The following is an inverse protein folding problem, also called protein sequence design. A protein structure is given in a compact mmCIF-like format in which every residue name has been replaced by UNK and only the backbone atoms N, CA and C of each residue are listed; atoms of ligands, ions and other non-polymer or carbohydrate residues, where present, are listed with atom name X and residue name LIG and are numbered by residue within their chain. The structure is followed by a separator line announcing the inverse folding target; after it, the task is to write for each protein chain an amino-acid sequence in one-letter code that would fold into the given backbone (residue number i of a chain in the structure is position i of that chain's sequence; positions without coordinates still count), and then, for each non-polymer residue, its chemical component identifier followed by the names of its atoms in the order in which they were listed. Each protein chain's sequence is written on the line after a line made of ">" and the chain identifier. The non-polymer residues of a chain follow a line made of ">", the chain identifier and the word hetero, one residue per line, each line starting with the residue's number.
data_IF_075687328218
#
_entry.id   IF_075687328218
#
_cell.length_a   1.000
_cell.length_b   1.000
_cell.length_c   1.000
_cell.angle_alpha   90.00
_cell.angle_beta   90.00
_cell.angle_gamma   90.00
#
_symmetry.space_group_name_H-M   'P 1'
#
loop_
_entity.id
_entity.type
_entity.pdbx_description
1 polymer ?
#
# COMPACT_ATOMS: atom_id res chain seq x y z
N UNK A 1 6.48 31.41 -18.63
CA UNK A 1 4.73 31.42 -18.39
C UNK A 1 4.75 30.51 -16.73
N UNK A 2 4.57 30.66 -15.83
CA UNK A 2 5.08 29.86 -14.89
C UNK A 2 3.27 29.14 -14.23
N UNK A 3 2.98 28.17 -15.32
CA UNK A 3 1.82 27.10 -15.39
C UNK A 3 2.27 26.32 -13.73
N UNK A 4 1.39 26.81 -12.85
CA UNK A 4 1.32 26.03 -11.14
C UNK A 4 0.23 27.04 -10.43
N UNK A 5 -1.06 26.78 -10.37
CA UNK A 5 -1.57 27.08 -9.58
C UNK A 5 -3.22 26.74 -10.08
N UNK A 6 -3.88 25.81 -9.83
CA UNK A 6 -5.48 25.51 -10.02
C UNK A 6 -5.64 24.62 -11.11
N UNK A 7 -6.45 23.58 -11.30
CA UNK A 7 -7.47 23.01 -11.83
C UNK A 7 -8.81 23.61 -11.30
N UNK A 8 -9.55 24.12 -11.40
CA UNK A 8 -10.79 24.78 -11.32
C UNK A 8 -11.70 23.29 -11.65
N UNK A 9 -12.39 22.93 -11.01
CA UNK A 9 -13.31 22.05 -11.37
C UNK A 9 -14.30 22.62 -11.95
N UNK A 10 -15.13 23.04 -13.05
CA UNK A 10 -16.34 23.93 -13.40
C UNK A 10 -17.72 22.80 -12.86
N UNK A 11 -17.59 21.34 -12.69
CA UNK A 11 -18.74 20.74 -12.00
C UNK A 11 -19.28 20.82 -10.50
N UNK A 12 -17.94 20.84 -10.36
CA UNK A 12 -18.32 20.69 -8.56
C UNK A 12 -17.97 22.16 -7.75
N UNK A 13 -17.69 22.97 -8.44
CA UNK A 13 -17.62 24.74 -8.07
C UNK A 13 -16.67 24.56 -6.95
N UNK A 14 -15.42 23.48 -6.90
CA UNK A 14 -14.56 23.54 -5.85
C UNK A 14 -13.12 23.93 -6.76
N UNK A 15 -12.25 24.86 -5.70
CA UNK A 15 -10.64 24.35 -6.28
C UNK A 15 -10.11 23.60 -5.19
N UNK A 16 -8.97 22.70 -5.99
CA UNK A 16 -8.76 21.44 -5.26
C UNK A 16 -6.95 22.35 -4.57
N UNK A 17 -7.34 23.11 -4.00
CA UNK A 17 -6.16 23.89 -3.72
C UNK A 17 -5.89 23.44 -2.62
N UNK A 18 -4.76 22.89 -2.13
CA UNK A 18 -4.80 22.54 -0.77
C UNK A 18 -3.40 23.60 -0.18
N UNK A 19 -3.67 24.65 1.29
CA UNK A 19 -3.30 26.02 1.75
C UNK A 19 -1.72 25.15 1.80
N UNK A 20 -0.85 26.60 1.86
CA UNK A 20 0.61 26.53 1.50
C UNK A 20 1.28 25.74 2.84
N UNK A 21 0.43 26.21 3.90
CA UNK A 21 0.80 25.00 5.14
C UNK A 21 0.87 23.79 5.21
N UNK A 22 -0.34 23.59 4.48
CA UNK A 22 -0.73 21.92 4.19
C UNK A 22 0.34 21.54 3.44
N UNK A 23 0.88 22.10 2.23
CA UNK A 23 1.96 21.65 1.47
C UNK A 23 3.45 21.19 2.07
N UNK A 24 3.58 22.40 2.67
CA UNK A 24 5.00 21.96 3.65
C UNK A 24 5.00 21.14 4.42
N UNK A 25 3.81 20.87 5.40
CA UNK A 25 3.77 20.09 6.20
C UNK A 25 3.77 18.79 5.64
N UNK A 26 3.03 18.57 4.55
CA UNK A 26 2.73 17.42 3.62
C UNK A 26 4.53 16.83 3.02
N UNK A 27 5.45 17.79 2.61
CA UNK A 27 6.22 17.86 2.00
C UNK A 27 7.51 17.00 3.01
N UNK A 28 7.53 17.72 4.20
CA UNK A 28 8.27 17.32 5.20
C UNK A 28 7.50 16.12 6.32
N UNK A 29 6.64 15.42 5.88
CA UNK A 29 6.01 14.15 6.17
C UNK A 29 6.62 13.17 5.43
N UNK A 30 6.43 13.72 4.06
CA UNK A 30 7.36 12.38 2.95
C UNK A 30 9.05 12.44 3.07
N UNK A 31 9.60 13.78 3.44
CA UNK A 31 11.19 13.42 3.70
C UNK A 31 11.97 12.76 4.98
N UNK A 32 10.67 13.08 5.95
CA UNK A 32 10.70 11.84 7.42
C UNK A 32 10.50 10.86 6.83
N UNK A 33 9.44 10.26 6.04
CA UNK A 33 9.35 8.97 5.60
C UNK A 33 10.10 8.46 4.85
N UNK A 34 11.24 9.46 3.95
CA UNK A 34 12.41 9.17 3.02
C UNK A 34 13.53 8.35 4.21
N UNK A 35 13.68 9.33 5.14
CA UNK A 35 14.91 9.09 5.78
C UNK A 35 14.19 8.06 6.42
N UNK A 36 12.98 7.44 7.13
CA UNK A 36 12.72 6.39 8.05
C UNK A 36 13.14 5.03 7.11
N UNK A 37 12.59 4.91 5.78
CA UNK A 37 12.98 4.10 5.27
C UNK A 37 14.04 3.59 4.73
N UNK A 38 15.66 4.47 4.40
CA UNK A 38 16.41 4.19 4.47
C UNK A 38 17.28 3.53 6.04
N UNK A 39 16.57 3.67 7.36
CA UNK A 39 16.88 3.00 8.07
C UNK A 39 16.14 1.70 8.39
N UNK A 40 15.05 1.45 7.54
CA UNK A 40 14.54 -0.09 7.81
C UNK A 40 15.12 -0.78 6.53
N UNK A 41 15.88 -1.69 7.60
CA UNK A 41 16.32 -3.05 7.17
C UNK A 41 15.23 -4.01 5.98
N UNK A 42 15.60 -4.16 4.55
CA UNK A 42 14.52 -4.85 3.85
C UNK A 42 13.63 -4.45 3.11
N UNK A 43 13.34 -2.84 3.36
CA UNK A 43 12.13 -1.85 2.86
C UNK A 43 12.66 -1.27 1.98
N UNK A 44 12.34 -1.69 0.83
CA UNK A 44 12.11 -0.46 -0.48
C UNK A 44 10.90 0.70 -0.52
N UNK A 45 11.33 1.29 -0.85
CA UNK A 45 10.15 2.64 -1.68
C UNK A 45 10.18 2.54 -2.35
N UNK A 46 8.93 2.70 -3.65
CA UNK A 46 9.06 3.36 -5.05
C UNK A 46 9.70 4.62 -4.93
N UNK A 47 9.78 5.02 -6.36
CA UNK A 47 10.30 6.32 -6.66
C UNK A 47 9.35 7.01 -6.68
N UNK A 48 8.28 7.06 -6.47
CA UNK A 48 6.58 7.97 -6.41
C UNK A 48 6.45 7.83 -4.68
N UNK A 49 7.07 7.22 -3.90
CA UNK A 49 6.58 7.14 -2.62
C UNK A 49 5.21 6.64 -2.25
N UNK A 50 4.77 5.97 -3.29
CA UNK A 50 2.95 5.65 -3.24
C UNK A 50 2.66 4.47 -2.84
N UNK A 51 3.86 3.23 -3.29
CA UNK A 51 3.95 2.05 -2.60
C UNK A 51 5.70 1.54 -1.85
N UNK A 52 5.59 0.93 -0.66
CA UNK A 52 6.80 0.49 -0.20
C UNK A 52 6.90 -1.37 0.24
N UNK A 53 8.08 -2.06 -0.24
CA UNK A 53 8.06 -3.26 -0.53
C UNK A 53 8.87 -4.04 0.45
N UNK A 54 8.47 -5.07 0.96
CA UNK A 54 9.59 -6.05 1.53
C UNK A 54 9.38 -7.56 0.62
N UNK A 55 10.10 -8.22 0.39
CA UNK A 55 11.07 -9.40 0.20
C UNK A 55 11.02 -10.43 1.12
N UNK A 56 10.26 -11.44 1.25
CA UNK A 56 9.93 -12.55 1.85
C UNK A 56 10.51 -14.02 1.27
N UNK A 57 10.60 -14.83 1.82
CA UNK A 57 10.98 -16.64 0.78
C UNK A 57 9.81 -16.79 -0.06
N UNK A 58 8.91 -16.46 0.90
CA UNK A 58 7.71 -17.60 0.26
C UNK A 58 6.79 -15.94 -0.45
N UNK A 59 6.77 -14.67 -0.23
CA UNK A 59 6.06 -13.83 -0.80
C UNK A 59 6.71 -12.52 -0.51
N UNK A 60 5.91 -11.81 -2.01
CA UNK A 60 5.79 -10.08 -1.22
C UNK A 60 5.07 -9.16 -0.39
N UNK A 61 5.62 -8.25 0.50
CA UNK A 61 4.57 -7.70 0.94
C UNK A 61 5.06 -6.45 0.55
N UNK A 62 3.67 -5.23 0.09
CA UNK A 62 3.54 -4.36 0.21
C UNK A 62 2.60 -3.53 0.54
N UNK A 63 2.97 -2.37 1.34
CA UNK A 63 2.12 -1.24 1.45
C UNK A 63 1.52 -0.08 0.48
N UNK A 64 0.57 -0.06 0.03
CA UNK A 64 -0.29 0.97 -0.85
C UNK A 64 -1.69 1.01 -0.35
N UNK A 65 -1.73 2.13 -0.92
CA UNK A 65 -3.40 2.83 -0.61
C UNK A 65 -4.23 1.97 -1.67
N UNK A 66 -3.53 1.57 -2.90
CA UNK A 66 -4.05 0.45 -3.74
C UNK A 66 -4.41 -0.87 -3.83
N UNK A 67 -5.55 -1.24 -3.75
CA UNK A 67 -5.57 -2.97 -3.96
C UNK A 67 -4.39 -3.20 -5.32
N UNK A 68 -4.18 -4.61 -4.70
CA UNK A 68 -3.34 -5.70 -5.80
C UNK A 68 -3.86 -5.81 -6.59
N UNK A 69 -5.48 -5.94 -6.91
CA UNK A 69 -6.06 -6.35 -8.21
C UNK A 69 -5.54 -5.18 -9.53
N UNK A 70 -4.45 -5.09 -9.88
CA UNK A 70 -4.35 -3.88 -10.75
C UNK A 70 -3.81 -4.55 -11.64
N UNK A 71 -3.76 -4.37 -13.23
CA UNK A 71 -3.72 -5.42 -14.43
C UNK A 71 -1.82 -5.01 -14.58
N UNK A 72 -1.35 -4.21 -13.91
CA UNK A 72 0.24 -4.42 -13.85
C UNK A 72 0.88 -5.44 -13.13
N UNK A 73 0.46 -6.04 -12.35
CA UNK A 73 0.28 -7.12 -11.54
C UNK A 73 0.11 -8.32 -11.81
N UNK A 74 0.07 -8.87 -13.18
CA UNK A 74 -0.09 -10.07 -13.46
C UNK A 74 0.41 -11.35 -12.72
N UNK A 75 -0.19 -11.88 -11.84
CA UNK A 75 0.55 -12.45 -10.30
C UNK A 75 0.01 -13.97 -10.90
N UNK A 76 -0.55 -14.35 -12.68
CA UNK A 76 -0.52 -15.82 -12.83
C UNK A 76 0.65 -16.53 -12.48
N UNK A 77 1.68 -16.34 -12.71
CA UNK A 77 2.90 -17.04 -12.62
C UNK A 77 4.30 -16.39 -11.44
N UNK A 78 3.75 -15.36 -11.29
CA UNK A 78 4.79 -14.45 -9.97
C UNK A 78 4.63 -14.66 -8.34
N UNK A 79 5.84 -14.53 -7.54
CA UNK A 79 5.42 -14.67 -6.16
C UNK A 79 3.91 -13.86 -5.80
N UNK A 80 3.67 -14.99 -4.43
CA UNK A 80 2.04 -14.26 -3.74
C UNK A 80 2.93 -12.49 -3.20
N UNK A 81 1.31 -11.89 -3.48
CA UNK A 81 1.27 -10.56 -3.23
C UNK A 81 0.63 -10.31 -2.04
N UNK A 82 1.10 -10.02 -0.72
CA UNK A 82 0.18 -9.80 0.44
C UNK A 82 0.22 -8.21 0.33
N UNK A 83 -0.64 -7.60 0.09
CA UNK A 83 -0.74 -6.57 0.35
C UNK A 83 -1.62 -5.64 1.72
N UNK A 84 -0.82 -4.39 2.04
CA UNK A 84 -1.22 -4.14 3.69
C UNK A 84 -1.93 -2.42 2.92
N UNK A 85 -3.42 -2.40 3.01
CA UNK A 85 -3.51 -1.26 2.44
C UNK A 85 -3.44 0.14 3.79
N UNK A 86 -2.92 0.71 2.86
CA UNK A 86 -1.94 1.97 4.46
C UNK A 86 -2.12 3.29 3.22
N UNK A 87 -2.14 4.08 4.14
CA UNK A 87 -1.53 5.87 3.48
C UNK A 87 -0.02 5.90 3.50
N UNK A 88 0.37 6.54 2.70
CA UNK A 88 1.97 6.91 2.68
C UNK A 88 2.51 7.11 3.90
N UNK A 89 1.84 8.29 4.47
CA UNK A 89 1.75 8.70 6.06
C UNK A 89 1.90 7.80 7.24
N UNK A 90 1.37 6.54 6.72
CA UNK A 90 0.90 5.59 8.17
C UNK A 90 1.78 4.45 7.91
N UNK A 91 2.82 4.29 6.70
CA UNK A 91 3.58 3.28 6.55
C UNK A 91 4.83 3.15 7.80
N UNK A 92 5.25 3.68 8.12
CA UNK A 92 6.39 3.56 9.17
C UNK A 92 5.46 2.78 10.56
N UNK A 93 4.28 3.46 11.07
CA UNK A 93 3.34 3.16 11.88
C UNK A 93 2.96 1.64 11.40
N UNK A 94 2.56 1.27 10.75
CA UNK A 94 1.76 0.12 10.06
C UNK A 94 2.91 -0.98 10.21
N UNK A 95 4.30 -0.47 9.56
CA UNK A 95 5.53 -1.45 9.51
C UNK A 95 5.72 -1.73 11.30
N UNK A 96 5.97 -0.99 11.80
CA UNK A 96 6.39 -1.13 13.30
C UNK A 96 5.50 -1.95 14.63
N UNK A 97 4.27 -1.59 14.21
CA UNK A 97 3.16 -1.72 15.22
C UNK A 97 2.18 -2.63 14.75
N UNK A 98 1.90 -2.87 13.50
CA UNK A 98 0.83 -3.61 12.57
C UNK A 98 1.26 -4.76 12.17
N UNK A 99 2.39 -4.48 11.50
CA UNK A 99 2.78 -5.65 10.22
C UNK A 99 3.00 -7.16 10.94
N UNK A 100 3.77 -7.32 12.09
CA UNK A 100 3.70 -8.96 12.52
C UNK A 100 2.21 -9.44 12.80
N UNK A 101 1.56 -9.03 13.34
CA UNK A 101 -0.07 -9.13 13.86
C UNK A 101 -0.43 -9.72 12.15
N UNK A 102 -0.03 -9.03 11.40
CA UNK A 102 -0.70 -9.09 9.71
C UNK A 102 -0.12 -10.64 9.39
N UNK A 103 1.43 -10.68 9.62
CA UNK A 103 2.03 -11.67 9.28
C UNK A 103 1.97 -12.80 9.52
N UNK A 104 1.35 -13.05 10.48
CA UNK A 104 0.78 -14.16 12.05
C UNK A 104 -0.21 -14.90 11.10
N UNK A 105 -1.03 -13.81 10.78
CA UNK A 105 -2.41 -14.18 10.20
C UNK A 105 -2.59 -15.14 8.94
N UNK A 106 -1.30 -14.57 8.00
CA UNK A 106 -1.08 -14.63 6.79
C UNK A 106 -0.09 -15.73 6.80
N UNK A 107 0.46 -16.23 7.34
CA UNK A 107 1.52 -17.24 7.62
C UNK A 107 1.06 -18.53 8.44
N UNK A 108 -0.59 -18.46 8.60
CA UNK A 108 -1.42 -19.66 9.45
C UNK A 108 -2.12 -20.44 7.90
N UNK A 109 -2.09 -19.06 6.48
CA UNK A 109 -3.07 -19.93 5.58
C UNK A 109 -2.20 -20.36 4.73
N UNK A 110 -2.93 -21.09 3.58
CA UNK A 110 -2.44 -22.04 2.77
C UNK A 110 -2.25 -21.15 1.50
N UNK A 111 -1.15 -20.31 1.36
CA UNK A 111 -0.90 -19.42 0.83
C UNK A 111 -0.93 -20.01 -0.91
N UNK A 112 -0.56 -21.03 -1.29
CA UNK A 112 -0.60 -21.43 -2.72
C UNK A 112 -1.98 -21.61 -3.22
N UNK A 113 -3.03 -21.31 -2.35
CA UNK A 113 -4.86 -21.44 -2.81
C UNK A 113 -4.65 -20.04 -3.51
N UNK A 114 -4.14 -19.02 -2.69
CA UNK A 114 -4.06 -17.22 -3.61
C UNK A 114 -3.14 -16.58 -4.37
N UNK A 115 -4.35 -16.15 -5.26
CA UNK A 115 -3.47 -15.30 -6.55
C UNK A 115 -3.09 -14.02 -5.40
N UNK A 116 -3.86 -13.72 -4.84
CA UNK A 116 -3.01 -12.02 -4.02
C UNK A 116 -3.96 -12.40 -2.87
N UNK A 117 -3.31 -11.65 -1.55
CA UNK A 117 -3.62 -11.11 -0.18
C UNK A 117 -3.90 -9.42 -0.45
N UNK A 118 -5.34 -9.01 0.46
CA UNK A 118 -5.53 -7.71 0.75
C UNK A 118 -5.67 -7.93 2.32
N UNK A 119 -4.64 -7.15 2.78
CA UNK A 119 -5.11 -6.71 4.46
C UNK A 119 -5.28 -5.00 4.11
N UNK A 120 -6.70 -5.48 5.08
CA UNK A 120 -7.20 -3.71 5.01
C UNK A 120 -6.62 -3.38 6.84
N UNK A 121 -6.33 -2.49 7.41
CA UNK A 121 -5.63 -1.79 8.18
C UNK A 121 -6.52 -2.92 9.79
N UNK A 122 -5.59 -3.48 10.88
CA UNK A 122 -5.47 -4.75 11.63
C UNK A 122 -6.91 -4.83 11.95
N UNK A 123 -7.94 -3.42 12.54
CA UNK A 123 -9.48 -3.60 12.51
C UNK A 123 -10.12 -4.83 11.49
N UNK A 124 -9.95 -4.50 10.12
CA UNK A 124 -10.61 -5.22 9.52
C UNK A 124 -9.99 -6.57 8.91
N UNK A 125 -11.04 -7.45 8.50
CA UNK A 125 -10.99 -8.71 7.75
C UNK A 125 -9.81 -8.51 6.58
N UNK A 126 -8.89 -9.52 6.64
CA UNK A 126 -8.23 -9.89 5.69
C UNK A 126 -9.05 -10.71 4.35
N UNK A 127 -8.88 -10.18 2.90
CA UNK A 127 -9.40 -10.51 1.85
C UNK A 127 -8.57 -11.62 1.05
N UNK A 128 -8.81 -12.27 0.78
CA UNK A 128 -7.63 -13.47 0.54
C UNK A 128 -8.92 -14.04 -1.01
N UNK A 129 -7.93 -13.66 -2.22
CA UNK A 129 -8.41 -14.10 -3.64
C UNK A 129 -7.79 -14.88 -4.45
N UNK A 130 -8.30 -15.88 -4.34
CA UNK A 130 -8.34 -17.34 -4.87
C UNK A 130 -7.85 -17.28 -6.29
N UNK A 131 -6.78 -18.76 -6.83
CA UNK A 131 -6.41 -18.18 -7.97
C UNK A 131 -7.51 -19.26 -8.97
N UNK A 132 -7.08 -18.93 -9.78
CA UNK A 132 -8.14 -19.18 -11.12
C UNK A 132 -9.61 -18.70 -11.00
N UNK A 133 -9.83 -17.56 -10.12
CA UNK A 133 -10.85 -17.33 -10.02
C UNK A 133 -11.25 -15.90 -10.36
N UNK A 134 -11.77 -14.57 -10.63
CA UNK A 134 -11.81 -13.34 -10.62
C UNK A 134 -12.12 -12.21 -9.49
N UNK A 135 -12.87 -12.46 -8.74
CA UNK A 135 -13.33 -12.35 -7.95
C UNK A 135 -13.77 -13.23 -6.46
N UNK A 136 -13.20 -14.38 -6.78
CA UNK A 136 -14.24 -15.55 -5.92
C UNK A 136 -12.93 -15.10 -4.44
N UNK A 137 -13.28 -14.75 -3.37
CA UNK A 137 -12.06 -14.16 -2.00
C UNK A 137 -13.02 -14.88 -0.58
N UNK A 138 -12.17 -15.57 -0.14
CA UNK A 138 -12.07 -15.77 1.77
C UNK A 138 -11.67 -14.30 2.83
N UNK A 139 -12.61 -14.56 3.50
CA UNK A 139 -12.27 -13.01 4.72
C UNK A 139 -12.04 -13.87 5.95
N UNK A 140 -10.48 -13.46 6.87
CA UNK A 140 -10.21 -13.93 7.47
C UNK A 140 -9.83 -12.65 8.72
#
# INVERSE_FOLDING_TARGET
>A
MAFGKSRYNAYRKRSFNRSDKQRREYAQAMEELENAFDNLDGWHLSNMMDSAYKNFDNYQVRLSNHSADNQYHDLENGYLIVNVKASKLNFVDIIENKLDKILEKVDKLDLDKYRFINATNLEHDIKCYLKGYKTKKEVV
#
